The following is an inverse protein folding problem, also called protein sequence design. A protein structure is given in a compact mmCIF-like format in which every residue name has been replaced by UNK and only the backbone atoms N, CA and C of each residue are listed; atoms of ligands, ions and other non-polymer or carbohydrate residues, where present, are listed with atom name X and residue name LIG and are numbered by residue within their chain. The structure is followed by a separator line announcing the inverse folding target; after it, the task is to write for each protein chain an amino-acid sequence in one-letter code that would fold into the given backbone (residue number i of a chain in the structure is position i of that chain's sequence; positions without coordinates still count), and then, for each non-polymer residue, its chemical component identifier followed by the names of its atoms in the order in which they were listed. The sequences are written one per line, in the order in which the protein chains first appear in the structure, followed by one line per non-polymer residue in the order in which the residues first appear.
data_IF_732407162790
#
_entry.id   IF_732407162790
#
_cell.length_a   1.000
_cell.length_b   1.000
_cell.length_c   1.000
_cell.angle_alpha   90.00
_cell.angle_beta   90.00
_cell.angle_gamma   90.00
#
_symmetry.space_group_name_H-M   'P 1'
#
loop_
_entity.id
_entity.type
_entity.pdbx_description
1 polymer ?
#
# COMPACT_ATOMS: atom_id res chain seq x y z
N UNK A 1 -33.81 -35.53 -10.01
CA UNK A 1 -33.99 -35.29 -8.63
C UNK A 1 -33.10 -34.46 -7.74
N UNK A 2 -34.20 -33.34 -6.82
CA UNK A 2 -33.21 -32.22 -6.35
C UNK A 2 -32.46 -32.75 -5.16
N UNK A 3 -31.09 -31.95 -5.43
CA UNK A 3 -30.18 -32.68 -4.71
C UNK A 3 -29.99 -31.13 -3.89
N UNK A 4 -29.62 -31.36 -2.18
CA UNK A 4 -29.59 -30.39 -1.52
C UNK A 4 -28.15 -30.27 -0.86
N UNK A 5 -28.08 -28.96 -0.29
CA UNK A 5 -26.48 -28.56 0.30
C UNK A 5 -26.31 -29.35 1.13
N UNK A 6 -25.49 -30.24 1.66
CA UNK A 6 -25.60 -30.60 3.17
C UNK A 6 -24.85 -29.63 4.31
N UNK A 7 -24.44 -28.58 3.61
CA UNK A 7 -23.96 -27.23 4.60
C UNK A 7 -24.96 -26.26 4.93
N UNK A 8 -26.11 -25.69 4.28
CA UNK A 8 -27.16 -24.74 4.24
C UNK A 8 -28.52 -25.29 4.50
N UNK A 9 -28.84 -26.52 3.38
CA UNK A 9 -30.21 -26.94 2.90
C UNK A 9 -30.44 -26.12 1.78
N UNK A 10 -30.06 -25.46 0.90
CA UNK A 10 -30.36 -25.02 -0.27
C UNK A 10 -30.40 -25.62 -1.29
N UNK A 11 -31.71 -26.38 -2.26
CA UNK A 11 -31.98 -27.16 -3.24
C UNK A 11 -30.67 -26.40 -4.36
N UNK A 12 -29.64 -27.13 -4.70
CA UNK A 12 -28.65 -27.42 -6.09
C UNK A 12 -28.89 -27.89 -7.21
N UNK A 13 -28.79 -27.34 -8.31
CA UNK A 13 -29.19 -27.55 -9.30
C UNK A 13 -27.96 -28.83 -9.89
N UNK A 14 -28.51 -29.64 -11.10
CA UNK A 14 -27.19 -31.00 -11.69
C UNK A 14 -26.31 -30.10 -12.02
N UNK A 15 -24.97 -30.85 -11.66
CA UNK A 15 -23.94 -29.73 -12.29
C UNK A 15 -22.89 -28.93 -11.58
N UNK A 16 -22.96 -28.02 -10.91
CA UNK A 16 -22.65 -27.28 -10.07
C UNK A 16 -21.82 -27.96 -9.10
N UNK A 17 -20.54 -26.99 -8.95
CA UNK A 17 -19.06 -27.64 -8.37
C UNK A 17 -19.65 -26.87 -6.65
N UNK A 18 -20.07 -26.03 -6.79
CA UNK A 18 -20.37 -25.05 -5.58
C UNK A 18 -21.81 -24.61 -5.20
N UNK A 19 -22.13 -24.90 -4.01
CA UNK A 19 -23.42 -23.81 -3.65
C UNK A 19 -23.85 -23.05 -4.21
N UNK A 20 -24.34 -21.69 -4.31
CA UNK A 20 -24.65 -20.85 -4.80
C UNK A 20 -24.63 -19.67 -3.61
N UNK A 21 -25.80 -20.51 -2.69
CA UNK A 21 -26.12 -19.28 -1.20
C UNK A 21 -24.51 -19.43 -0.32
N UNK A 22 -24.05 -20.21 -0.17
CA UNK A 22 -23.04 -20.41 0.95
C UNK A 22 -21.40 -21.05 0.75
N UNK A 23 -21.41 -21.24 -1.15
CA UNK A 23 -19.88 -20.99 -1.41
C UNK A 23 -19.16 -22.60 -0.89
N UNK A 24 -20.34 -23.66 -0.30
CA UNK A 24 -19.61 -24.81 0.34
C UNK A 24 -19.70 -25.88 -1.30
N UNK A 25 -18.56 -26.74 -1.53
CA UNK A 25 -18.02 -27.49 -2.26
C UNK A 25 -19.02 -28.84 -2.43
N UNK A 26 -20.03 -28.87 -4.00
CA UNK A 26 -21.05 -29.92 -3.75
C UNK A 26 -20.66 -31.45 -4.10
N UNK A 27 -18.92 -31.67 -4.20
CA UNK A 27 -18.23 -32.31 -4.83
C UNK A 27 -18.17 -33.94 -3.87
N UNK A 28 -18.87 -34.81 -4.42
CA UNK A 28 -19.12 -36.36 -4.18
C UNK A 28 -17.97 -37.45 -3.71
N UNK A 29 -17.44 -37.01 -2.48
CA UNK A 29 -16.36 -37.54 -1.89
C UNK A 29 -16.50 -39.34 -2.17
N UNK A 30 -16.77 -39.42 -3.00
CA UNK A 30 -15.72 -41.23 -3.14
C UNK A 30 -14.42 -41.71 -2.89
N UNK A 31 -14.28 -41.38 -1.53
CA UNK A 31 -13.03 -42.52 -1.16
C UNK A 31 -13.61 -43.38 -1.04
N UNK A 32 -12.92 -44.82 -2.08
CA UNK A 32 -12.75 -46.10 -1.75
C UNK A 32 -12.02 -46.63 -0.60
N UNK A 33 -12.20 -47.03 -0.02
CA UNK A 33 -11.56 -47.76 1.68
C UNK A 33 -10.88 -49.00 0.82
N UNK A 34 -9.96 -49.53 0.94
CA UNK A 34 -9.42 -50.47 1.08
C UNK A 34 -9.61 -51.68 1.56
N UNK A 35 -10.06 -53.07 1.58
CA UNK A 35 -9.28 -54.56 2.48
C UNK A 35 -9.26 -55.48 1.41
N UNK A 36 -8.16 -55.53 1.26
CA UNK A 36 -7.02 -57.08 0.72
C UNK A 36 -7.96 -58.26 -0.24
N UNK A 37 -7.65 -58.19 -1.36
CA UNK A 37 -7.00 -59.70 -1.63
C UNK A 37 -6.66 -60.26 -2.70
N UNK A 38 -5.35 -60.87 -3.19
CA UNK A 38 -4.96 -61.61 -3.76
C UNK A 38 -4.08 -61.34 -5.24
N UNK A 39 -3.43 -61.95 -5.86
CA UNK A 39 -2.09 -61.82 -6.73
C UNK A 39 -2.29 -62.04 -7.92
N UNK A 40 -0.83 -61.52 -9.07
CA UNK A 40 -1.18 -62.22 -9.79
C UNK A 40 -0.73 -60.96 -11.32
N UNK A 41 0.74 -60.77 -11.52
CA UNK A 41 1.61 -61.11 -12.71
C UNK A 41 1.35 -60.42 -14.06
N UNK A 42 2.30 -59.79 -14.46
CA UNK A 42 2.53 -59.28 -15.80
C UNK A 42 1.65 -58.40 -16.66
N UNK A 43 1.92 -57.23 -17.09
CA UNK A 43 2.84 -57.12 -18.16
C UNK A 43 3.42 -55.92 -18.63
N UNK A 44 4.22 -55.78 -18.98
CA UNK A 44 5.21 -54.55 -19.88
C UNK A 44 4.46 -54.25 -21.58
N UNK A 45 3.88 -53.94 -21.69
CA UNK A 45 3.72 -52.78 -23.04
C UNK A 45 3.53 -51.82 -23.46
N UNK A 46 4.89 -51.22 -23.81
CA UNK A 46 5.49 -49.92 -24.59
C UNK A 46 4.16 -49.25 -26.01
N UNK A 47 4.38 -48.04 -25.59
CA UNK A 47 4.53 -46.61 -26.61
C UNK A 47 4.42 -47.04 -28.38
N UNK A 48 3.82 -46.16 -28.57
CA UNK A 48 3.69 -44.93 -29.51
C UNK A 48 4.10 -43.71 -29.53
N UNK A 49 5.16 -43.66 -29.86
CA UNK A 49 5.64 -42.00 -30.17
C UNK A 49 4.98 -41.55 -31.46
N UNK A 50 4.51 -40.29 -31.62
CA UNK A 50 4.29 -39.41 -32.61
C UNK A 50 4.13 -38.14 -32.25
N UNK A 51 4.88 -37.05 -32.68
CA UNK A 51 5.08 -36.43 -33.23
C UNK A 51 5.32 -34.64 -32.16
N UNK A 52 5.82 -34.66 -31.59
CA UNK A 52 6.02 -33.58 -30.57
C UNK A 52 6.59 -32.09 -31.63
N UNK A 53 5.89 -31.36 -31.88
CA UNK A 53 6.69 -29.85 -32.52
C UNK A 53 5.84 -28.64 -32.15
N UNK A 54 4.78 -28.97 -31.31
CA UNK A 54 4.09 -27.31 -30.90
C UNK A 54 4.00 -27.23 -29.24
N UNK A 55 5.25 -28.17 -28.82
CA UNK A 55 4.39 -27.69 -26.98
C UNK A 55 5.37 -26.80 -26.22
N UNK A 56 6.55 -26.49 -26.82
CA UNK A 56 7.42 -25.07 -25.82
C UNK A 56 6.73 -23.71 -26.27
N UNK A 57 6.38 -23.91 -27.33
CA UNK A 57 5.58 -21.81 -27.77
C UNK A 57 4.48 -21.39 -26.64
N UNK A 58 3.79 -23.18 -26.64
CA UNK A 58 2.43 -22.20 -26.17
C UNK A 58 2.64 -22.12 -24.63
N UNK A 59 3.51 -23.33 -24.39
CA UNK A 59 3.90 -23.16 -22.80
C UNK A 59 4.59 -22.08 -22.42
N UNK A 60 5.11 -21.12 -22.75
CA UNK A 60 5.98 -20.32 -22.86
C UNK A 60 5.19 -18.76 -22.59
N UNK A 61 4.07 -18.78 -23.49
CA UNK A 61 2.73 -18.25 -23.55
C UNK A 61 2.25 -17.87 -22.37
N UNK A 62 1.52 -19.43 -21.97
CA UNK A 62 0.90 -19.22 -20.66
C UNK A 62 1.39 -18.51 -19.44
N UNK A 63 3.00 -19.24 -19.40
CA UNK A 63 3.66 -19.12 -18.07
C UNK A 63 4.00 -17.55 -18.30
N UNK A 64 4.42 -16.82 -19.19
CA UNK A 64 4.55 -15.24 -19.58
C UNK A 64 3.18 -14.65 -19.21
N UNK A 65 2.10 -15.04 -19.41
CA UNK A 65 0.95 -14.32 -19.07
C UNK A 65 0.45 -14.24 -17.92
N UNK A 66 0.70 -15.80 -17.09
CA UNK A 66 0.48 -15.95 -16.21
C UNK A 66 1.46 -15.06 -14.92
N UNK A 67 2.46 -15.13 -15.24
CA UNK A 67 3.74 -13.89 -14.92
C UNK A 67 2.96 -12.49 -14.87
N UNK A 68 2.71 -12.11 -16.37
CA UNK A 68 2.03 -10.88 -16.50
C UNK A 68 0.43 -10.63 -15.12
N UNK A 69 -0.53 -11.24 -15.18
CA UNK A 69 -0.99 -10.95 -14.58
C UNK A 69 -0.67 -11.11 -12.84
N UNK A 70 0.12 -12.23 -12.49
CA UNK A 70 0.71 -12.29 -11.04
C UNK A 70 1.10 -10.86 -10.91
N UNK A 71 2.19 -10.85 -11.67
CA UNK A 71 2.81 -9.03 -12.03
C UNK A 71 1.94 -7.98 -11.30
N UNK A 72 1.13 -8.14 -12.66
CA UNK A 72 -0.24 -6.81 -12.43
C UNK A 72 -0.65 -6.86 -11.11
N UNK A 73 -1.16 -7.99 -10.79
CA UNK A 73 -1.96 -8.34 -9.12
C UNK A 73 -1.22 -7.98 -7.81
N UNK A 74 0.20 -7.73 -8.39
CA UNK A 74 1.20 -6.97 -7.31
C UNK A 74 1.40 -5.47 -7.64
N UNK A 75 1.32 -4.77 -9.48
CA UNK A 75 1.65 -3.68 -9.60
C UNK A 75 0.16 -2.79 -9.03
N UNK A 76 -1.35 -3.39 -9.09
CA UNK A 76 -2.06 -2.45 -8.76
C UNK A 76 -2.43 -1.96 -7.39
N UNK A 77 -1.61 -1.96 -6.62
CA UNK A 77 -1.69 -1.79 -5.54
C UNK A 77 -0.53 -0.34 -5.54
N UNK A 78 -1.07 1.05 -6.52
CA UNK A 78 -0.65 2.11 -6.88
C UNK A 78 -1.45 2.37 -5.35
N UNK A 79 -0.65 2.16 -4.24
CA UNK A 79 -1.23 2.13 -3.01
C UNK A 79 -0.74 3.73 -2.70
N UNK A 80 -2.07 5.03 -2.95
CA UNK A 80 -1.52 6.20 -2.20
C UNK A 80 -1.43 6.03 -0.78
N UNK A 81 -0.35 5.27 -0.26
CA UNK A 81 0.02 5.36 1.13
C UNK A 81 0.71 6.86 1.26
N UNK A 82 -0.10 7.75 1.66
CA UNK A 82 0.46 9.39 2.85
C UNK A 82 1.53 8.27 3.33
N UNK A 83 2.78 7.92 2.77
CA UNK A 83 4.33 7.47 3.58
C UNK A 83 4.20 8.17 5.04
N UNK A 84 3.77 7.88 5.95
CA UNK A 84 4.64 8.32 6.98
C UNK A 84 5.33 8.50 7.73
N UNK A 85 5.94 10.00 7.53
CA UNK A 85 7.56 9.96 7.99
C UNK A 85 8.52 9.01 8.84
N UNK A 86 9.02 8.19 7.95
CA UNK A 86 10.23 7.57 8.70
C UNK A 86 10.89 7.82 9.90
N UNK A 87 10.75 7.25 11.09
CA UNK A 87 10.90 7.75 12.02
C UNK A 87 12.34 8.06 12.13
N UNK A 88 13.35 7.34 11.75
CA UNK A 88 14.88 7.39 12.11
C UNK A 88 15.69 8.57 11.54
N UNK A 89 15.71 8.91 10.32
CA UNK A 89 16.82 9.32 9.27
C UNK A 89 16.26 10.31 8.32
N UNK A 90 15.09 10.90 8.36
CA UNK A 90 14.88 12.10 7.31
C UNK A 90 15.36 13.46 8.19
N UNK A 91 15.30 13.56 9.20
CA UNK A 91 15.16 14.93 9.79
C UNK A 91 16.65 15.07 10.36
N UNK A 92 17.47 15.01 10.42
CA UNK A 92 18.64 15.03 11.52
C UNK A 92 19.39 16.75 10.90
N UNK A 93 18.94 17.27 9.74
CA UNK A 93 19.42 18.34 8.99
C UNK A 93 18.27 18.84 7.86
N UNK A 94 17.39 19.47 8.10
CA UNK A 94 16.15 19.99 7.21
C UNK A 94 16.53 21.43 6.80
N UNK A 95 17.46 21.88 6.09
CA UNK A 95 17.17 23.36 5.57
C UNK A 95 16.46 23.20 4.65
N UNK A 96 15.11 23.78 4.70
CA UNK A 96 13.81 23.79 3.87
C UNK A 96 13.56 26.09 3.31
N UNK A 97 13.45 25.90 1.97
CA UNK A 97 12.83 27.06 1.65
C UNK A 97 11.28 27.08 1.86
N UNK A 98 10.51 27.98 2.22
CA UNK A 98 9.20 28.14 2.71
C UNK A 98 8.74 28.46 1.43
N UNK A 99 7.12 28.34 1.65
CA UNK A 99 6.20 29.41 0.75
C UNK A 99 4.55 29.22 0.88
N UNK A 100 4.32 30.40 1.47
CA UNK A 100 2.68 30.66 1.34
C UNK A 100 2.31 31.19 0.56
N UNK A 101 1.15 29.78 0.36
CA UNK A 101 0.29 31.02 -0.87
C UNK A 101 -0.64 32.14 -0.65
N UNK A 102 -0.72 32.48 0.75
CA UNK A 102 -1.47 32.98 1.15
C UNK A 102 -0.89 34.85 1.34
N UNK A 103 0.22 34.80 1.56
CA UNK A 103 1.08 35.67 2.14
C UNK A 103 0.79 36.34 3.49
N UNK A 104 -0.14 35.44 4.03
CA UNK A 104 -0.61 36.18 5.20
C UNK A 104 -0.17 36.04 6.41
N UNK A 105 0.91 35.01 6.60
CA UNK A 105 1.65 34.34 7.67
C UNK A 105 3.37 35.55 7.46
N UNK A 106 3.88 35.47 6.25
CA UNK A 106 5.59 36.09 6.00
C UNK A 106 5.22 36.98 5.39
N UNK A 107 4.31 37.12 4.42
CA UNK A 107 3.99 38.43 3.02
C UNK A 107 4.49 37.06 1.89
N UNK A 108 4.67 37.77 0.66
CA UNK A 108 5.00 36.98 -0.71
C UNK A 108 6.07 36.94 -1.13
N UNK A 109 6.95 36.01 -0.02
CA UNK A 109 8.79 35.61 -0.44
C UNK A 109 9.13 34.40 0.47
N UNK A 110 9.87 33.57 -0.17
CA UNK A 110 10.46 32.49 0.03
C UNK A 110 11.36 32.79 1.02
N UNK A 111 11.29 32.47 1.95
CA UNK A 111 11.84 32.17 3.23
C UNK A 111 12.69 30.79 3.76
N UNK A 112 13.75 31.29 4.67
CA UNK A 112 14.84 29.94 4.56
C UNK A 112 14.60 29.36 6.09
N UNK A 113 14.15 28.35 6.05
CA UNK A 113 14.12 27.93 7.27
C UNK A 113 14.93 26.44 7.87
N UNK A 114 15.97 26.81 8.69
CA UNK A 114 16.22 25.64 9.29
C UNK A 114 16.10 24.79 10.06
N UNK A 115 15.84 23.42 9.84
CA UNK A 115 15.24 22.43 11.01
C UNK A 115 16.39 22.26 11.78
N UNK A 116 16.17 21.62 13.06
CA UNK A 116 16.88 21.03 14.05
C UNK A 116 16.29 19.79 15.04
N UNK A 117 16.94 18.29 14.66
CA UNK A 117 15.91 17.64 15.27
C UNK A 117 16.49 17.51 16.54
N UNK A 118 15.94 16.94 17.98
CA UNK A 118 16.01 17.07 19.32
C UNK A 118 15.71 15.80 19.69
N UNK A 119 15.85 14.66 19.59
CA UNK A 119 14.92 13.23 20.13
C UNK A 119 13.38 13.50 19.26
N UNK A 120 12.20 13.44 19.25
CA UNK A 120 11.24 13.10 18.59
C UNK A 120 10.53 14.86 18.35
N UNK A 121 11.62 15.66 18.46
CA UNK A 121 10.61 17.20 18.30
C UNK A 121 11.74 17.82 17.03
N UNK A 122 11.34 18.37 16.29
CA UNK A 122 12.18 19.09 15.26
C UNK A 122 11.66 20.46 15.00
N UNK A 123 12.68 21.23 15.71
CA UNK A 123 12.43 22.61 15.54
C UNK A 123 12.84 23.50 15.06
N UNK A 124 12.54 24.45 13.84
CA UNK A 124 12.77 25.56 13.14
C UNK A 124 12.52 26.69 13.71
N UNK A 125 13.62 27.64 12.25
CA UNK A 125 13.31 29.07 12.74
C UNK A 125 14.23 29.67 11.50
N UNK A 126 13.20 30.93 11.12
CA UNK A 126 14.48 31.33 10.25
C UNK A 126 14.81 32.59 10.44
N UNK A 127 15.93 32.93 9.43
CA UNK A 127 17.16 34.00 9.76
C UNK A 127 16.77 34.89 10.63
N UNK A 128 15.45 35.61 11.01
CA UNK A 128 15.29 36.81 11.28
C UNK A 128 14.33 36.31 13.06
N UNK A 129 14.24 35.02 12.84
CA UNK A 129 13.14 34.60 14.44
C UNK A 129 12.03 35.31 14.19
N UNK A 130 11.31 35.39 12.98
CA UNK A 130 10.27 35.82 12.92
C UNK A 130 9.22 34.44 12.31
N UNK A 131 9.96 33.82 12.30
CA UNK A 131 8.61 32.49 12.49
C UNK A 131 9.55 31.38 12.81
N UNK A 132 8.87 30.75 13.94
CA UNK A 132 9.03 29.60 14.24
C UNK A 132 8.92 28.38 14.45
N UNK A 133 8.82 27.22 14.57
CA UNK A 133 7.89 26.35 14.67
C UNK A 133 8.30 24.74 15.01
N UNK A 134 7.28 23.92 15.56
CA UNK A 134 7.85 22.86 16.58
C UNK A 134 7.39 21.75 15.92
N UNK A 135 7.57 20.79 15.78
CA UNK A 135 6.79 19.68 14.77
C UNK A 135 7.08 18.63 15.73
N UNK A 136 5.93 18.24 15.99
CA UNK A 136 5.97 16.76 16.98
C UNK A 136 5.38 15.52 16.35
N UNK A 137 5.46 14.15 16.70
CA UNK A 137 4.56 13.39 16.33
C UNK A 137 3.31 13.50 17.15
N UNK A 138 2.14 12.92 16.22
CA UNK A 138 0.99 12.75 16.83
C UNK A 138 0.14 11.54 16.45
N UNK A 139 0.36 10.52 17.11
CA UNK A 139 -0.30 9.15 16.93
C UNK A 139 0.79 8.68 16.56
N UNK A 140 0.62 6.97 15.29
CA UNK A 140 1.25 6.62 15.04
C UNK A 140 2.35 6.96 13.82
N UNK A 141 1.71 7.73 13.57
CA UNK A 141 2.20 8.16 11.81
C UNK A 141 1.94 9.72 11.40
N UNK A 142 1.37 10.31 12.33
CA UNK A 142 1.03 11.46 11.61
C UNK A 142 1.90 12.91 12.67
N UNK A 143 1.56 13.81 12.36
CA UNK A 143 2.88 14.80 12.49
C UNK A 143 1.79 15.72 12.73
N UNK A 144 2.33 17.02 14.15
CA UNK A 144 1.51 18.15 14.16
C UNK A 144 2.84 19.38 14.31
N UNK A 145 2.30 20.91 13.78
CA UNK A 145 3.35 21.61 14.44
C UNK A 145 2.60 22.99 14.42
N UNK A 146 3.21 23.45 15.93
CA UNK A 146 3.13 24.48 16.32
C UNK A 146 3.97 25.54 15.88
N UNK A 147 3.08 26.87 14.83
CA UNK A 147 3.83 27.51 14.34
C UNK A 147 3.94 29.30 14.97
N UNK A 148 5.03 29.61 15.36
CA UNK A 148 4.83 31.49 15.76
C UNK A 148 5.48 31.72 15.08
N UNK A 149 4.25 33.12 14.41
CA UNK A 149 5.00 34.05 13.15
C UNK A 149 4.53 35.56 13.58
N UNK A 150 4.33 36.42 12.78
CA UNK A 150 4.50 37.75 13.33
C UNK A 150 2.52 38.19 13.99
N UNK A 151 1.79 37.03 12.83
CA UNK A 151 0.42 36.94 13.48
C UNK A 151 -0.64 36.36 14.52
N UNK A 152 0.54 35.77 15.18
CA UNK A 152 0.26 34.94 16.53
C UNK A 152 1.24 33.06 16.18
N UNK A 153 0.33 32.46 16.93
CA UNK A 153 0.88 31.37 17.12
C UNK A 153 -0.22 30.34 16.40
N UNK A 154 -0.34 29.29 16.13
CA UNK A 154 -1.10 28.43 15.03
C UNK A 154 -0.95 27.21 15.32
N UNK A 155 -1.66 25.95 15.04
CA UNK A 155 -1.49 24.90 14.81
C UNK A 155 -1.75 24.07 13.43
N UNK A 156 -1.25 23.16 12.90
CA UNK A 156 -0.94 22.79 11.84
C UNK A 156 -0.80 21.02 11.79
N UNK A 157 -1.53 20.74 10.98
CA UNK A 157 -1.23 18.78 10.54
C UNK A 157 -0.21 19.39 9.44
N UNK A 158 0.54 18.12 9.49
CA UNK A 158 2.05 18.02 8.99
C UNK A 158 1.94 16.85 7.94
N UNK A 159 1.95 16.86 6.63
CA UNK A 159 2.43 15.83 5.75
C UNK A 159 3.57 16.07 4.74
N UNK A 160 4.52 14.76 4.80
CA UNK A 160 6.12 14.59 3.76
C UNK A 160 5.37 13.99 2.48
N UNK A 161 5.82 14.77 1.75
CA UNK A 161 6.01 14.64 0.35
C UNK A 161 7.15 14.21 0.18
N UNK A 162 7.28 12.70 -0.06
CA UNK A 162 8.82 12.05 -0.34
C UNK A 162 9.22 12.40 -1.70
N UNK A 163 8.30 12.06 -2.60
CA UNK A 163 8.81 12.41 -3.99
C UNK A 163 9.25 13.80 -4.80
N UNK A 164 8.92 14.71 -3.87
CA UNK A 164 8.70 16.29 -3.68
C UNK A 164 9.77 16.53 -3.05
N UNK A 165 9.98 16.21 -1.71
CA UNK A 165 11.11 16.07 -0.88
C UNK A 165 10.27 17.96 0.01
N UNK A 166 8.99 18.15 0.40
CA UNK A 166 8.19 18.46 0.65
C UNK A 166 7.53 18.33 1.79
N UNK A 167 7.56 18.95 3.06
CA UNK A 167 6.72 19.29 4.07
C UNK A 167 5.69 19.95 4.36
N UNK A 168 4.21 19.87 3.80
CA UNK A 168 3.35 20.12 3.96
C UNK A 168 2.41 20.36 4.99
N UNK A 169 1.71 21.68 5.75
CA UNK A 169 1.51 22.36 6.62
C UNK A 169 0.09 22.77 6.38
N UNK A 170 -0.70 21.76 6.95
CA UNK A 170 -2.16 22.62 6.96
C UNK A 170 -3.09 22.53 8.14
N UNK A 171 -3.59 24.28 8.01
CA UNK A 171 -4.85 24.74 8.79
C UNK A 171 -5.84 23.80 8.95
N UNK A 172 -6.20 23.11 9.70
CA UNK A 172 -7.96 22.66 9.73
C UNK A 172 -8.66 24.46 9.88
N UNK A 173 -8.33 24.97 10.68
CA UNK A 173 -9.55 26.48 10.94
C UNK A 173 -9.24 27.46 9.67
N UNK A 174 -7.99 27.35 8.93
CA UNK A 174 -8.34 28.52 7.50
C UNK A 174 -8.43 27.80 6.21
N UNK A 175 -8.35 26.28 6.77
CA UNK A 175 -8.39 25.17 5.51
C UNK A 175 -7.34 25.87 4.13
N UNK A 176 -6.08 26.83 5.29
CA UNK A 176 -4.80 27.11 3.76
C UNK A 176 -3.95 26.04 4.22
N UNK A 177 -3.14 26.13 3.07
CA UNK A 177 -2.01 24.77 3.69
C UNK A 177 -0.83 25.96 2.84
N UNK A 178 0.55 25.62 3.09
CA UNK A 178 1.68 25.67 2.64
C UNK A 178 2.67 25.22 3.28
N UNK A 179 4.31 25.43 2.47
CA UNK A 179 5.17 24.22 2.98
C UNK A 179 6.26 24.44 2.91
N UNK A 180 7.37 23.75 2.81
CA UNK A 180 8.54 23.91 3.37
C UNK A 180 9.30 22.89 2.36
N UNK A 181 10.19 22.84 1.28
CA UNK A 181 10.79 22.38 0.33
C UNK A 181 12.30 22.34 0.72
N UNK A 182 12.54 20.92 1.00
CA UNK A 182 13.88 20.71 1.18
C UNK A 182 14.74 21.39 0.47
N UNK A 183 15.82 22.40 0.40
CA UNK A 183 17.45 22.65 -0.90
C UNK A 183 17.97 21.33 -0.99
N UNK A 184 18.40 21.20 -1.87
CA UNK A 184 18.84 20.21 -2.78
C UNK A 184 20.38 20.63 -2.46
#
# INVERSE_FOLDING_TARGET
MSKYCSNCGTEINEGVRFCSECGASVENNNIQNNIDDDILIEKSLNQPNKGLRISKVLIGIVVLTMLFFIGKSFFLSYDSSEKSFSNTEQLTKLAGKWHDPTAILLGDKDAIIILKRKGEIITGKDKKGLFEVQITPFGSNNYQAIVKAQNGESDFSVHFYEEENKLVFFSTLTKSSWYLKKIK
#
